data_IF_697431417753
#
_entry.id   IF_697431417753
#
_cell.length_a   1.000
_cell.length_b   1.000
_cell.length_c   1.000
_cell.angle_alpha   90.00
_cell.angle_beta   90.00
_cell.angle_gamma   90.00
#
_symmetry.space_group_name_H-M   'P 1'
#
loop_
_entity.id
_entity.type
_entity.pdbx_description
1 polymer ?
#
# COMPACT_ATOMS: atom_id res chain seq x y z
N UNK A 1 31.23 -12.34 18.13
CA UNK A 1 30.37 -11.09 18.40
C UNK A 1 29.77 -10.99 17.01
N UNK A 2 28.26 -10.44 16.88
CA UNK A 2 27.73 -9.70 15.94
C UNK A 2 27.62 -8.21 15.55
N UNK A 3 27.74 -7.55 14.68
CA UNK A 3 27.60 -6.29 14.64
C UNK A 3 26.50 -6.09 14.27
N UNK A 4 25.15 -5.19 14.83
CA UNK A 4 24.23 -4.87 14.35
C UNK A 4 24.21 -2.93 13.52
N UNK A 5 23.95 -2.67 12.21
CA UNK A 5 24.09 -1.70 12.02
C UNK A 5 22.97 -0.67 12.12
N UNK A 6 22.61 0.32 11.85
CA UNK A 6 21.31 0.79 11.99
C UNK A 6 21.38 2.51 11.61
N UNK A 7 20.55 2.26 10.57
CA UNK A 7 20.17 4.13 10.07
C UNK A 7 19.70 4.86 10.96
N UNK A 8 19.62 5.41 10.86
CA UNK A 8 18.27 6.72 11.79
C UNK A 8 18.05 7.95 11.53
N UNK A 9 17.30 9.12 10.90
CA UNK A 9 17.48 10.21 10.44
C UNK A 9 18.29 11.02 11.68
N UNK A 10 18.46 12.04 11.44
CA UNK A 10 19.66 12.99 12.27
C UNK A 10 18.59 13.68 13.12
N UNK A 11 17.27 14.17 12.55
CA UNK A 11 16.51 14.90 13.71
C UNK A 11 15.78 13.35 14.88
N UNK A 12 15.93 12.69 14.70
CA UNK A 12 15.52 11.21 15.62
C UNK A 12 16.69 11.23 16.65
N UNK A 13 17.52 11.09 15.56
CA UNK A 13 19.16 10.71 16.27
C UNK A 13 19.62 12.02 17.51
N UNK A 14 19.36 12.93 17.10
CA UNK A 14 19.10 14.07 18.31
C UNK A 14 18.93 14.09 19.32
N UNK A 15 17.46 13.72 19.02
CA UNK A 15 16.09 13.83 20.18
C UNK A 15 16.77 12.84 20.60
N UNK A 16 16.97 11.50 20.81
CA UNK A 16 17.34 10.21 21.12
C UNK A 16 18.87 10.85 22.45
N UNK A 17 19.64 11.25 21.37
CA UNK A 17 20.57 11.79 22.17
C UNK A 17 20.37 12.56 23.28
N UNK A 18 19.36 13.34 23.05
CA UNK A 18 19.08 14.42 24.09
C UNK A 18 18.45 13.65 25.44
N UNK A 19 17.48 12.80 24.89
CA UNK A 19 16.54 11.99 26.23
C UNK A 19 17.68 11.18 27.22
N UNK A 20 18.61 10.82 26.04
CA UNK A 20 19.51 9.88 26.54
C UNK A 20 20.40 10.50 27.90
N UNK A 21 20.92 11.17 27.19
CA UNK A 21 21.60 12.50 28.36
C UNK A 21 21.00 12.47 29.40
N UNK A 22 19.33 13.10 29.62
CA UNK A 22 18.66 13.77 30.73
C UNK A 22 18.38 11.95 31.70
N UNK A 23 18.81 11.30 31.03
CA UNK A 23 18.63 9.31 31.59
C UNK A 23 19.58 9.05 32.29
N UNK A 24 21.08 10.10 31.85
CA UNK A 24 22.53 9.46 31.83
C UNK A 24 23.05 8.04 31.33
N UNK A 25 22.08 7.65 29.87
CA UNK A 25 22.40 6.30 29.40
C UNK A 25 23.01 6.90 28.03
N UNK A 26 23.76 5.43 27.81
CA UNK A 26 24.48 5.49 26.34
C UNK A 26 23.55 4.79 25.42
N UNK A 27 23.50 5.39 24.25
CA UNK A 27 22.60 4.53 23.24
C UNK A 27 22.99 3.08 23.14
N UNK A 28 24.55 2.34 23.32
CA UNK A 28 24.62 0.81 23.44
C UNK A 28 24.21 0.37 24.38
N UNK A 29 23.71 0.57 25.60
CA UNK A 29 23.64 0.49 27.22
C UNK A 29 21.84 0.57 26.71
N UNK A 30 21.36 1.24 26.16
CA UNK A 30 19.40 1.35 25.68
C UNK A 30 19.42 0.29 24.39
N UNK A 31 20.18 0.11 23.72
CA UNK A 31 20.37 -0.95 22.44
C UNK A 31 20.17 -2.74 23.60
N UNK A 32 21.59 -2.93 24.38
CA UNK A 32 21.85 -4.21 24.99
C UNK A 32 20.56 -4.09 25.67
N UNK A 33 20.20 -3.21 26.74
CA UNK A 33 18.96 -3.30 27.58
C UNK A 33 17.76 -3.53 26.80
N UNK A 34 17.16 -3.05 25.54
CA UNK A 34 16.41 -3.55 24.66
C UNK A 34 16.52 -4.88 24.37
N UNK A 35 17.26 -5.50 23.74
CA UNK A 35 17.85 -7.11 23.42
C UNK A 35 17.26 -7.96 24.56
N UNK A 36 18.15 -7.93 26.04
CA UNK A 36 17.93 -8.32 26.75
C UNK A 36 16.14 -8.09 27.37
N UNK A 37 15.61 -7.47 27.61
CA UNK A 37 14.16 -7.67 27.49
C UNK A 37 13.63 -7.93 26.64
N UNK A 38 13.31 -8.18 25.35
CA UNK A 38 12.68 -8.84 24.52
C UNK A 38 13.13 -10.25 24.30
N UNK A 39 14.58 -10.53 25.00
CA UNK A 39 15.08 -12.49 24.95
C UNK A 39 13.92 -12.81 26.16
N UNK A 40 14.28 -12.09 27.75
CA UNK A 40 13.70 -12.50 28.44
C UNK A 40 12.01 -12.45 28.54
N UNK A 41 11.47 -11.44 28.22
CA UNK A 41 9.91 -11.27 28.41
C UNK A 41 9.00 -11.96 26.99
N UNK A 42 10.08 -12.17 25.64
CA UNK A 42 9.25 -12.48 24.73
C UNK A 42 8.27 -11.59 23.87
N UNK A 43 8.27 -10.10 24.11
CA UNK A 43 7.26 -9.27 23.98
C UNK A 43 8.68 -7.45 23.99
N UNK A 44 7.85 -6.77 23.18
CA UNK A 44 8.55 -5.80 23.19
C UNK A 44 8.32 -4.77 24.26
N UNK A 45 9.00 -3.52 24.61
CA UNK A 45 8.58 -2.79 26.13
C UNK A 45 7.72 -1.75 25.30
N UNK A 46 7.25 -1.65 24.19
CA UNK A 46 6.49 -0.76 23.49
C UNK A 46 5.74 -1.55 22.28
N UNK A 47 4.46 -0.76 22.40
CA UNK A 47 3.73 -0.72 20.85
C UNK A 47 4.85 -0.35 20.01
N UNK A 48 4.80 -1.32 19.28
CA UNK A 48 5.40 -1.09 17.20
C UNK A 48 4.73 -0.29 16.37
N UNK A 49 5.06 1.41 16.63
CA UNK A 49 4.07 2.30 16.24
C UNK A 49 4.58 2.41 14.53
N UNK A 50 5.28 1.70 13.92
CA UNK A 50 5.84 1.85 12.60
C UNK A 50 6.84 0.26 12.28
N UNK A 51 6.36 -0.64 11.50
CA UNK A 51 7.41 -1.46 10.84
C UNK A 51 7.99 -1.49 9.78
N UNK A 52 9.02 -1.22 10.76
CA UNK A 52 10.45 -0.76 8.97
C UNK A 52 9.95 -1.87 7.87
N UNK A 53 9.50 -1.86 6.94
CA UNK A 53 9.27 -2.65 6.06
C UNK A 53 10.37 -2.32 4.96
N UNK A 54 11.54 -3.63 4.48
CA UNK A 54 12.15 -3.28 3.59
C UNK A 54 11.79 -3.21 2.31
N UNK A 55 12.65 -2.14 1.16
CA UNK A 55 12.05 -2.23 -0.03
C UNK A 55 11.17 -3.09 0.01
N UNK A 56 11.76 -4.25 -0.28
CA UNK A 56 11.18 -5.74 -1.02
C UNK A 56 9.53 -6.20 -0.47
N UNK A 57 9.43 -6.10 0.63
CA UNK A 57 8.58 -6.12 1.34
C UNK A 57 7.40 -5.00 0.77
N UNK A 58 8.00 -3.66 1.03
CA UNK A 58 6.94 -2.55 0.35
C UNK A 58 6.19 -2.60 -0.81
N UNK A 59 7.51 -3.18 -1.86
CA UNK A 59 6.99 -3.36 -3.40
C UNK A 59 6.09 -4.26 -3.17
N UNK A 60 6.14 -5.65 -2.68
CA UNK A 60 5.51 -6.86 -2.63
C UNK A 60 4.02 -6.80 -2.14
N UNK A 61 3.99 -5.71 -1.28
CA UNK A 61 2.54 -5.17 -0.92
C UNK A 61 2.00 -4.70 -1.09
N UNK A 62 2.63 -3.40 -1.58
CA UNK A 62 1.62 -2.94 -2.68
C UNK A 62 1.31 -3.27 -3.85
N UNK A 63 1.73 -4.04 -4.35
CA UNK A 63 1.35 -5.11 -5.89
C UNK A 63 0.17 -5.81 -5.18
N UNK A 64 -0.03 -6.34 -4.54
CA UNK A 64 -0.75 -7.79 -3.68
C UNK A 64 -1.83 -6.62 -3.29
N UNK A 65 -1.65 -5.66 -2.82
CA UNK A 65 -2.58 -4.50 -2.59
C UNK A 65 -3.81 -4.09 -4.12
N UNK A 66 -2.91 -3.86 -4.79
CA UNK A 66 -3.01 -3.19 -6.05
C UNK A 66 -3.78 -4.44 -6.99
N UNK A 67 -3.48 -5.52 -7.05
CA UNK A 67 -3.68 -6.52 -7.93
C UNK A 67 -5.60 -7.18 -6.94
N UNK A 68 -5.34 -6.92 -5.99
CA UNK A 68 -6.78 -7.07 -4.76
C UNK A 68 -7.69 -6.02 -5.41
N UNK A 69 -7.49 -4.62 -5.24
CA UNK A 69 -7.95 -3.33 -6.01
C UNK A 69 -8.62 -3.96 -7.54
N UNK A 70 -7.73 -4.70 -7.91
CA UNK A 70 -7.93 -4.59 -9.52
C UNK A 70 -9.12 -5.87 -9.36
N UNK A 71 -8.57 -7.07 -8.76
CA UNK A 71 -9.94 -8.03 -8.69
C UNK A 71 -11.18 -7.66 -9.04
N UNK A 72 -11.38 -7.21 -7.84
CA UNK A 72 -12.78 -6.39 -7.16
C UNK A 72 -13.33 -5.40 -8.34
N UNK A 73 -12.47 -4.49 -9.01
CA UNK A 73 -13.28 -4.03 -9.79
C UNK A 73 -13.57 -4.74 -10.94
N UNK A 74 -12.41 -5.21 -11.38
CA UNK A 74 -12.87 -6.59 -12.50
C UNK A 74 -14.27 -7.27 -12.03
N UNK A 75 -14.81 -7.57 -11.22
CA UNK A 75 -15.47 -8.41 -10.27
C UNK A 75 -17.12 -7.08 -10.22
N UNK A 76 -17.00 -5.92 -10.11
CA UNK A 76 -17.61 -5.07 -10.40
C UNK A 76 -18.43 -4.70 -11.39
N UNK A 77 -17.24 -4.68 -12.30
CA UNK A 77 -17.68 -4.23 -13.73
C UNK A 77 -18.35 -5.65 -14.45
N UNK A 78 -17.87 -6.83 -14.09
CA UNK A 78 -19.20 -8.01 -14.35
C UNK A 78 -20.38 -7.94 -14.12
N UNK A 79 -20.30 -7.68 -12.73
CA UNK A 79 -21.62 -7.71 -11.70
C UNK A 79 -22.07 -6.58 -12.64
N UNK A 80 -21.97 -5.21 -12.87
CA UNK A 80 -23.11 -4.16 -14.05
C UNK A 80 -23.09 -5.00 -15.37
N UNK A 81 -22.37 -5.57 -15.74
CA UNK A 81 -22.46 -6.09 -17.23
C UNK A 81 -23.47 -7.07 -17.34
N UNK A 82 -23.40 -7.91 -16.10
CA UNK A 82 -24.27 -8.76 -16.21
C UNK A 82 -25.75 -9.13 -15.22
N UNK A 83 -26.00 -7.70 -14.94
CA UNK A 83 -26.84 -7.44 -14.29
C UNK A 83 -26.92 -7.73 -12.74
N UNK A 84 -25.86 -8.45 -12.22
CA UNK A 84 -25.99 -9.08 -11.10
C UNK A 84 -26.04 -7.84 -10.00
N UNK A 85 -27.11 -8.26 -8.83
CA UNK A 85 -27.35 -7.41 -7.74
C UNK A 85 -26.26 -7.17 -7.17
N UNK A 86 -25.92 -5.52 -6.65
CA UNK A 86 -24.58 -4.99 -5.91
C UNK A 86 -25.43 -4.75 -4.57
N UNK A 87 -25.60 -5.66 -3.86
CA UNK A 87 -25.80 -5.37 -2.41
C UNK A 87 -25.16 -4.30 -1.47
N UNK A 88 -26.00 -3.61 -0.58
CA UNK A 88 -24.91 -2.66 0.22
C UNK A 88 -24.31 -2.96 1.02
N UNK A 89 -24.30 -4.26 1.55
CA UNK A 89 -23.10 -4.94 1.85
C UNK A 89 -21.79 -5.39 1.62
N UNK A 90 -22.16 -5.92 0.44
CA UNK A 90 -20.79 -6.03 -1.06
C UNK A 90 -19.98 -4.62 -0.83
N UNK A 91 -20.92 -3.48 -1.54
CA UNK A 91 -20.00 -2.26 -1.60
C UNK A 91 -19.52 -1.88 -0.36
N UNK A 92 -19.78 -2.12 1.32
CA UNK A 92 -19.46 -2.05 2.02
C UNK A 92 -17.29 -2.29 1.83
N UNK A 93 -17.60 -3.39 1.48
CA UNK A 93 -16.31 -4.96 1.59
C UNK A 93 -15.81 -4.34 0.64
N UNK A 94 -16.51 -3.68 -0.73
CA UNK A 94 -15.37 -3.24 -2.00
C UNK A 94 -14.75 -1.83 -1.77
N UNK A 95 -15.31 -1.04 -0.94
CA UNK A 95 -14.67 0.58 -0.16
C UNK A 95 -13.51 0.10 0.92
N UNK A 96 -14.06 -0.78 1.40
CA UNK A 96 -13.04 -0.95 2.06
C UNK A 96 -11.51 -1.20 1.89
N UNK A 97 -12.18 -2.51 0.43
CA UNK A 97 -10.53 -3.09 0.41
C UNK A 97 -10.26 -1.57 -0.75
N UNK A 98 -10.53 -1.01 -1.55
CA UNK A 98 -10.72 -0.13 -2.56
C UNK A 98 -9.50 0.92 -1.53
N UNK A 99 -10.33 1.52 -0.11
CA UNK A 99 -9.50 2.51 0.62
C UNK A 99 -7.96 1.93 1.08
N UNK A 100 -8.00 0.24 2.04
CA UNK A 100 -6.99 -0.20 2.13
C UNK A 100 -6.21 -0.47 0.95
N UNK A 101 -5.84 0.08 -0.11
CA UNK A 101 -4.93 0.21 -1.37
C UNK A 101 -4.37 1.63 -1.32
N UNK A 102 -5.71 2.84 -1.23
CA UNK A 102 -4.71 4.12 -1.31
C UNK A 102 -4.71 4.79 -0.31
N UNK A 103 -4.95 4.19 1.12
CA UNK A 103 -4.05 4.05 2.44
C UNK A 103 -2.84 3.88 2.83
N UNK A 104 -2.27 2.55 2.01
CA UNK A 104 -1.46 2.07 1.74
C UNK A 104 -0.38 2.42 1.33
N UNK A 105 -0.96 3.09 -0.07
CA UNK A 105 0.50 3.85 -1.34
C UNK A 105 0.38 5.38 -0.60
N UNK A 106 -0.60 6.29 0.03
CA UNK A 106 -0.27 7.50 0.90
C UNK A 106 0.27 7.36 1.82
N UNK A 107 0.48 6.11 2.64
CA UNK A 107 1.15 6.40 4.10
C UNK A 107 2.63 5.58 3.65
N UNK A 108 2.81 5.29 2.29
CA UNK A 108 4.21 5.02 1.73
C UNK A 108 4.72 5.86 1.01
N UNK A 109 3.86 6.90 0.11
CA UNK A 109 4.12 7.85 -0.43
C UNK A 109 5.76 8.09 -0.85
N UNK A 110 5.89 8.51 0.02
CA UNK A 110 7.53 8.88 -0.15
C UNK A 110 8.74 7.72 -0.61
N UNK A 111 8.07 6.87 0.36
CA UNK A 111 9.16 5.34 0.14
C UNK A 111 9.08 5.04 -1.26
N UNK A 112 7.91 5.18 -1.61
CA UNK A 112 7.17 4.23 -2.99
C UNK A 112 7.91 5.36 -3.98
N UNK A 113 7.80 6.48 -3.83
CA UNK A 113 8.54 7.77 -5.16
C UNK A 113 10.04 7.35 -5.18
N UNK A 114 10.76 6.45 -4.69
CA UNK A 114 12.25 5.58 -4.24
C UNK A 114 12.15 4.49 -5.03
N UNK A 115 11.42 3.85 -4.64
CA UNK A 115 11.25 2.61 -5.04
C UNK A 115 10.82 2.43 -6.39
N UNK A 116 10.16 3.02 -7.35
CA UNK A 116 10.01 3.40 -8.37
C UNK A 116 10.56 3.81 -9.59
N UNK A 117 10.67 3.00 -10.60
CA UNK A 117 10.89 4.63 -11.83
C UNK A 117 9.58 5.55 -11.96
N UNK A 118 10.20 6.72 -12.22
CA UNK A 118 9.27 7.72 -12.29
C UNK A 118 7.98 7.52 -13.08
N UNK A 119 8.31 6.84 -14.54
CA UNK A 119 7.05 6.57 -14.61
C UNK A 119 5.62 5.15 -14.32
N UNK A 120 6.25 4.17 -13.70
CA UNK A 120 5.97 2.91 -13.23
C UNK A 120 5.11 4.22 -11.83
N UNK A 121 6.24 4.92 -11.01
CA UNK A 121 5.24 5.87 -9.79
C UNK A 121 4.26 6.62 -10.53
N UNK A 122 4.30 7.11 -11.00
CA UNK A 122 3.02 7.66 -12.05
C UNK A 122 1.96 7.00 -12.09
N UNK A 123 2.21 6.14 -12.71
CA UNK A 123 1.06 4.90 -13.26
C UNK A 123 0.46 4.16 -12.00
N UNK A 124 1.32 4.18 -11.36
CA UNK A 124 0.64 3.53 -9.86
C UNK A 124 -0.41 4.55 -9.21
N UNK A 125 0.85 5.91 -8.86
CA UNK A 125 -0.35 7.02 -8.49
C UNK A 125 -1.52 7.57 -9.09
N UNK A 126 -1.87 7.02 -10.70
CA UNK A 126 -3.08 7.51 -11.53
C UNK A 126 -3.76 6.56 -11.22
N UNK A 127 -3.52 4.82 -11.00
CA UNK A 127 -4.36 3.80 -10.27
C UNK A 127 -5.12 4.40 -9.14
N UNK A 128 -3.92 4.91 -8.30
CA UNK A 128 -4.60 5.37 -6.61
C UNK A 128 -5.36 6.08 -7.03
N UNK A 129 -5.57 7.38 -7.97
CA UNK A 129 -6.26 8.47 -7.65
C UNK A 129 -7.54 7.61 -8.23
N UNK A 130 -7.80 7.15 -9.58
CA UNK A 130 -8.94 6.55 -9.58
C UNK A 130 -9.62 5.58 -8.56
N UNK A 131 -8.87 4.61 -8.18
CA UNK A 131 -9.24 3.36 -7.23
C UNK A 131 -10.08 4.45 -5.59
N UNK A 132 -9.44 5.76 -5.35
CA UNK A 132 -10.02 6.68 -4.81
C UNK A 132 -11.19 6.88 -5.18
N UNK A 133 -11.48 7.54 -6.08
CA UNK A 133 -12.44 8.29 -6.71
C UNK A 133 -13.50 6.87 -6.47
N UNK A 134 -13.52 5.78 -7.18
CA UNK A 134 -14.21 5.12 -7.42
C UNK A 134 -15.13 4.26 -5.75
N UNK A 135 -14.37 3.98 -4.99
CA UNK A 135 -14.11 4.43 -3.45
C UNK A 135 -15.40 5.47 -3.15
N UNK A 136 -14.91 6.89 -3.48
CA UNK A 136 -15.90 7.80 -3.16
C UNK A 136 -17.26 7.60 -3.99
N UNK A 137 -17.41 6.89 -5.13
CA UNK A 137 -18.77 7.39 -5.87
C UNK A 137 -19.19 5.77 -4.70
N UNK A 138 -19.09 4.96 -4.87
CA UNK A 138 -19.57 3.81 -3.81
C UNK A 138 -20.13 4.13 -2.85
N UNK A 139 -19.48 4.72 -1.89
CA UNK A 139 -20.18 5.38 -0.78
C UNK A 139 -21.13 6.25 -1.29
N UNK A 140 -20.97 7.44 -1.42
CA UNK A 140 -22.00 8.30 -1.99
C UNK A 140 -23.23 7.30 -2.93
N UNK A 141 -23.46 6.65 -3.25
CA UNK A 141 -24.42 5.90 -4.11
C UNK A 141 -25.38 5.28 -2.49
N UNK A 142 -27.16 5.62 -2.79
CA UNK A 142 -27.79 5.21 -1.89
C UNK A 142 -27.68 4.03 -2.05
N UNK A 143 -28.48 3.36 -0.39
CA UNK A 143 -28.80 2.23 -0.20
C UNK A 143 -29.78 1.42 -0.77
N UNK A 144 -30.64 2.02 -1.63
CA UNK A 144 -31.74 1.49 -2.35
C UNK A 144 -31.61 1.85 -4.27
N UNK A 145 -30.71 2.64 -4.04
CA UNK A 145 -30.00 2.72 -5.79
C UNK A 145 -30.72 1.22 -6.58
N UNK A 146 -30.98 1.46 -7.28
CA UNK A 146 -31.48 0.48 -8.44
C UNK A 146 -30.24 -0.27 -9.57
N UNK A 147 -30.50 -0.85 -10.53
CA UNK A 147 -29.36 -1.30 -10.92
C UNK A 147 -29.01 -0.06 -12.01
N UNK A 148 -29.86 0.78 -12.63
CA UNK A 148 -29.93 1.53 -13.39
C UNK A 148 -28.89 2.67 -12.79
N UNK A 149 -29.21 3.61 -11.91
CA UNK A 149 -28.30 4.14 -10.87
C UNK A 149 -27.38 3.91 -11.07
N UNK A 150 -26.90 2.66 -10.28
CA UNK A 150 -25.69 2.03 -9.67
C UNK A 150 -24.79 2.20 -11.43
N UNK A 151 -25.33 1.36 -12.60
CA UNK A 151 -24.74 1.40 -13.75
C UNK A 151 -24.05 2.64 -14.30
N UNK A 152 -25.12 3.86 -14.27
CA UNK A 152 -25.17 4.91 -14.61
C UNK A 152 -23.90 5.59 -14.00
N UNK A 153 -23.77 5.71 -12.73
CA UNK A 153 -22.48 6.17 -12.04
C UNK A 153 -21.35 5.44 -11.71
N UNK A 154 -21.54 4.36 -12.08
CA UNK A 154 -20.11 3.74 -11.41
C UNK A 154 -19.88 2.73 -12.88
N UNK A 155 -20.29 3.09 -14.11
CA UNK A 155 -19.40 2.61 -15.32
C UNK A 155 -18.44 3.45 -15.80
N UNK A 156 -18.55 4.62 -15.75
CA UNK A 156 -17.86 5.79 -16.11
C UNK A 156 -16.49 5.63 -15.16
N UNK A 157 -16.16 5.43 -13.90
CA UNK A 157 -15.24 5.09 -12.79
C UNK A 157 -14.98 3.83 -13.13
N UNK A 158 -15.36 2.44 -13.42
CA UNK A 158 -15.11 1.66 -13.28
C UNK A 158 -13.96 1.49 -14.64
N UNK A 159 -14.72 1.97 -15.60
CA UNK A 159 -13.91 2.29 -16.81
C UNK A 159 -12.30 2.38 -17.03
N UNK A 160 -12.54 3.99 -16.27
CA UNK A 160 -11.17 4.23 -16.45
C UNK A 160 -10.47 4.31 -14.83
N UNK A 161 -10.76 2.94 -14.14
CA UNK A 161 -9.83 2.42 -12.99
C UNK A 161 -8.93 1.44 -13.50
N UNK A 162 -9.83 0.56 -14.34
CA UNK A 162 -9.60 -0.54 -15.09
C UNK A 162 -8.20 -0.31 -15.84
N UNK A 163 -8.58 1.07 -16.93
CA UNK A 163 -7.42 1.61 -18.33
C UNK A 163 -6.17 2.09 -17.31
N UNK A 164 -6.29 2.62 -16.21
CA UNK A 164 -5.26 2.86 -15.19
C UNK A 164 -4.75 2.09 -14.75
N UNK A 165 -4.83 0.77 -14.09
CA UNK A 165 -4.84 -0.42 -13.62
C UNK A 165 -3.95 -1.24 -14.97
N UNK A 166 -4.40 -1.42 -15.99
CA UNK A 166 -3.51 -1.54 -17.41
C UNK A 166 -2.23 -1.05 -17.48
N UNK A 167 -2.11 -0.13 -17.67
CA UNK A 167 -1.35 1.11 -17.60
C UNK A 167 -0.28 1.11 -16.93
N UNK A 168 -0.60 0.79 -15.30
CA UNK A 168 0.17 0.72 -14.48
C UNK A 168 0.58 -0.90 -14.64
N UNK A 169 0.46 -2.16 -14.90
CA UNK A 169 0.82 -3.09 -15.26
C UNK A 169 2.09 -3.32 -16.13
N UNK A 170 1.27 -2.60 -17.05
CA UNK A 170 2.44 -2.78 -18.65
C UNK A 170 3.94 -1.64 -17.95
N UNK A 171 3.20 -0.40 -17.11
CA UNK A 171 4.55 -0.20 -16.95
C UNK A 171 5.64 -0.76 -15.87
N UNK A 172 4.95 -1.39 -15.16
CA UNK A 172 5.56 -2.16 -14.00
C UNK A 172 6.19 -3.73 -14.54
N UNK A 173 5.66 -4.27 -16.01
CA UNK A 173 5.92 -5.76 -15.79
C UNK A 173 7.21 -5.76 -17.46
N UNK A 174 7.48 -4.43 -17.91
CA UNK A 174 8.84 -4.39 -18.82
C UNK A 174 10.34 -5.49 -18.16
N UNK A 175 10.37 -5.21 -17.30
CA UNK A 175 11.71 -5.44 -16.98
C UNK A 175 11.71 -6.99 -16.74
N UNK A 176 10.76 -7.92 -16.57
CA UNK A 176 10.90 -9.09 -16.28
C UNK A 176 11.32 -9.78 -17.37
N UNK A 177 10.63 -9.26 -19.04
CA UNK A 177 11.23 -10.28 -19.70
C UNK A 177 12.91 -9.24 -21.02
N UNK A 178 13.40 -8.55 -20.14
CA UNK A 178 14.77 -8.37 -20.57
C UNK A 178 15.58 -8.50 -19.91
N UNK A 179 15.65 -9.27 -18.79
CA UNK A 179 16.47 -10.24 -18.20
C UNK A 179 16.58 -11.45 -18.91
N UNK A 180 15.96 -11.83 -19.15
CA UNK A 180 15.35 -13.28 -20.16
C UNK A 180 16.44 -13.02 -21.52
N UNK A 181 16.45 -12.31 -22.22
CA UNK A 181 16.77 -11.92 -23.91
C UNK A 181 18.44 -11.46 -23.10
N UNK A 182 19.35 -11.09 -22.31
CA UNK A 182 20.77 -11.06 -21.99
C UNK A 182 21.03 -12.51 -21.34
N UNK A 183 20.93 -13.55 -21.56
CA UNK A 183 21.42 -14.61 -20.90
C UNK A 183 21.86 -15.88 -21.65
N UNK A 184 20.98 -15.68 -23.28
CA UNK A 184 21.38 -16.05 -24.75
C UNK A 184 21.88 -15.69 -25.72
N UNK A 185 23.17 -15.19 -25.15
CA UNK A 185 24.06 -15.22 -25.82
C UNK A 185 25.46 -16.08 -25.65
#
# INVERSE_FOLDING_TARGET
MATITIRIDDELKQSFDDVLSELRLSQTEVIINTCKYIVQNKKLPFVVVQQFKTPAELKKDLLDKMNHAFILVKDLSNSLKNNNPIYPNHRKIIISTLRDFTHYFDWFTESLKHLFPSNEFFSIQKFRMDVGYLALILGDISNNADHGELSEKLTPTINLTLESFEQAFKDISPLENSEKEMTNE
#
